data_IF_254482697627
#
_entry.id   IF_254482697627
#
_cell.length_a   1.000
_cell.length_b   1.000
_cell.length_c   1.000
_cell.angle_alpha   90.00
_cell.angle_beta   90.00
_cell.angle_gamma   90.00
#
_symmetry.space_group_name_H-M   'P 1'
#
loop_
_entity.id
_entity.type
_entity.pdbx_description
1 polymer ?
#
# COMPACT_ATOMS: atom_id res chain seq x y z
N UNK A 1 -21.24 45.53 -19.37
CA UNK A 1 -20.51 45.22 -20.44
C UNK A 1 -21.50 46.21 -21.46
N UNK A 2 -21.08 47.00 -22.38
CA UNK A 2 -21.66 47.48 -23.63
C UNK A 2 -21.60 46.75 -24.71
N UNK A 3 -22.69 46.96 -25.60
CA UNK A 3 -22.63 45.49 -26.20
C UNK A 3 -23.26 46.68 -27.89
N UNK A 4 -22.15 46.68 -28.86
CA UNK A 4 -22.03 47.34 -30.32
C UNK A 4 -22.20 46.45 -31.59
N UNK A 5 -23.14 47.26 -32.35
CA UNK A 5 -23.42 46.36 -33.35
C UNK A 5 -22.38 46.10 -34.29
N UNK A 6 -21.75 45.15 -34.97
CA UNK A 6 -20.34 44.68 -35.25
C UNK A 6 -20.94 44.05 -36.65
N UNK A 7 -21.68 43.12 -36.74
CA UNK A 7 -22.05 42.81 -38.34
C UNK A 7 -23.29 42.27 -38.59
N UNK A 8 -23.55 42.44 -39.68
CA UNK A 8 -25.07 42.04 -40.03
C UNK A 8 -24.95 41.17 -41.19
N UNK A 9 -25.98 39.64 -41.11
CA UNK A 9 -25.45 39.07 -42.47
C UNK A 9 -27.40 38.22 -42.45
N UNK A 10 -27.41 37.64 -43.78
CA UNK A 10 -28.36 37.30 -44.29
C UNK A 10 -28.46 35.74 -44.19
N UNK A 11 -27.54 35.52 -44.00
CA UNK A 11 -27.41 33.92 -43.78
C UNK A 11 -27.75 33.53 -42.62
N UNK A 12 -28.24 32.31 -42.19
CA UNK A 12 -28.19 31.78 -40.64
C UNK A 12 -27.11 31.35 -39.72
N UNK A 13 -25.62 31.84 -40.69
CA UNK A 13 -24.39 31.81 -39.84
C UNK A 13 -23.16 32.48 -40.75
N UNK A 14 -22.53 32.91 -38.89
CA UNK A 14 -21.47 33.81 -39.35
C UNK A 14 -20.03 33.73 -38.46
N UNK A 15 -19.12 33.88 -39.30
CA UNK A 15 -17.74 33.32 -38.94
C UNK A 15 -16.91 35.10 -38.64
N UNK A 16 -16.50 34.93 -37.45
CA UNK A 16 -15.92 36.19 -36.99
C UNK A 16 -14.50 36.24 -37.01
N UNK A 17 -13.87 36.64 -38.38
CA UNK A 17 -12.23 36.30 -39.09
C UNK A 17 -11.14 37.06 -38.40
N UNK A 18 -11.73 38.65 -37.51
CA UNK A 18 -11.20 39.73 -37.19
C UNK A 18 -10.76 39.58 -35.63
N UNK A 19 -10.74 38.52 -34.59
CA UNK A 19 -10.29 38.02 -33.86
C UNK A 19 -9.19 37.76 -33.09
N UNK A 20 -8.72 38.56 -32.13
CA UNK A 20 -6.84 38.59 -31.97
C UNK A 20 -6.79 37.16 -30.96
N UNK A 21 -5.94 36.21 -30.82
CA UNK A 21 -5.32 35.02 -30.39
C UNK A 21 -5.46 35.88 -28.72
N UNK A 22 -5.82 34.65 -27.96
CA UNK A 22 -5.66 34.88 -26.15
C UNK A 22 -6.58 36.48 -25.67
N UNK A 23 -7.38 36.27 -26.56
CA UNK A 23 -8.57 37.29 -26.31
C UNK A 23 -10.00 36.72 -25.91
N UNK A 24 -10.90 36.91 -24.63
CA UNK A 24 -12.18 36.95 -24.81
C UNK A 24 -12.70 37.78 -25.22
N UNK A 25 -14.03 37.24 -25.99
CA UNK A 25 -14.95 38.04 -26.91
C UNK A 25 -16.54 37.93 -26.42
N UNK A 26 -17.39 38.72 -26.05
CA UNK A 26 -19.01 38.46 -26.21
C UNK A 26 -19.78 38.92 -27.16
N UNK A 27 -20.69 37.94 -27.77
CA UNK A 27 -21.61 38.01 -28.91
C UNK A 27 -22.68 37.96 -28.22
N UNK A 28 -23.82 38.75 -29.13
CA UNK A 28 -25.39 38.83 -28.61
C UNK A 28 -25.18 38.82 -30.17
N UNK A 29 -26.55 38.04 -30.61
CA UNK A 29 -27.17 37.74 -32.05
C UNK A 29 -28.47 38.49 -31.97
N UNK A 30 -29.31 39.12 -32.49
CA UNK A 30 -30.66 40.03 -33.00
C UNK A 30 -30.98 39.09 -33.97
N UNK A 31 -31.90 38.94 -34.86
CA UNK A 31 -32.35 39.20 -35.58
C UNK A 31 -33.31 39.97 -36.19
N UNK A 32 -33.63 40.48 -37.66
CA UNK A 32 -34.06 41.73 -38.32
C UNK A 32 -35.08 41.60 -39.58
N UNK A 33 -36.33 42.21 -38.86
CA UNK A 33 -37.47 41.84 -40.02
C UNK A 33 -37.48 43.41 -40.99
N UNK A 34 -37.43 43.67 -41.90
CA UNK A 34 -37.27 44.86 -42.60
C UNK A 34 -38.59 45.16 -43.15
N UNK A 35 -39.70 44.52 -42.39
CA UNK A 35 -41.00 44.77 -43.06
C UNK A 35 -41.98 44.96 -41.96
N UNK A 36 -41.69 44.69 -40.66
CA UNK A 36 -42.42 44.95 -39.49
C UNK A 36 -41.89 46.20 -38.99
N UNK A 37 -42.80 47.05 -38.24
CA UNK A 37 -42.56 48.14 -37.57
C UNK A 37 -41.79 48.11 -36.50
N UNK A 38 -41.60 46.61 -35.77
CA UNK A 38 -40.58 46.47 -34.98
C UNK A 38 -39.46 45.48 -35.57
N UNK A 39 -38.72 46.22 -35.77
CA UNK A 39 -37.55 45.93 -36.72
C UNK A 39 -36.89 44.75 -36.21
N UNK A 40 -36.51 44.78 -34.88
CA UNK A 40 -35.39 43.59 -34.09
C UNK A 40 -35.51 42.98 -33.16
N UNK A 41 -35.66 41.82 -32.68
CA UNK A 41 -35.55 40.51 -32.18
C UNK A 41 -34.86 41.26 -30.29
N UNK A 42 -35.33 40.91 -29.45
CA UNK A 42 -34.41 41.02 -28.41
C UNK A 42 -33.23 39.90 -28.38
N UNK A 43 -31.91 41.07 -27.93
CA UNK A 43 -30.79 39.83 -27.89
C UNK A 43 -30.59 38.98 -27.14
N UNK A 44 -30.39 37.71 -28.26
CA UNK A 44 -29.72 36.35 -27.07
C UNK A 44 -29.27 36.88 -26.12
N UNK A 45 -29.06 35.69 -24.86
CA UNK A 45 -28.03 35.72 -24.01
C UNK A 45 -26.41 35.89 -24.42
N UNK A 46 -25.96 36.75 -23.56
CA UNK A 46 -24.24 36.83 -24.18
C UNK A 46 -23.68 35.91 -24.05
N UNK A 47 -22.54 35.13 -25.29
CA UNK A 47 -22.01 33.96 -25.17
C UNK A 47 -20.57 34.79 -25.03
N UNK A 48 -20.32 33.78 -24.38
CA UNK A 48 -18.37 34.42 -24.08
C UNK A 48 -17.74 33.12 -24.89
N UNK A 49 -16.32 33.91 -25.83
CA UNK A 49 -15.61 32.80 -26.34
C UNK A 49 -14.46 33.52 -26.19
N UNK A 50 -13.42 32.54 -25.83
CA UNK A 50 -12.01 32.63 -25.35
C UNK A 50 -11.53 32.30 -26.88
N UNK A 51 -10.59 33.41 -27.76
CA UNK A 51 -10.13 33.05 -28.88
C UNK A 51 -8.65 32.52 -28.31
N UNK A 52 -8.32 31.64 -28.76
CA UNK A 52 -6.60 30.72 -28.85
C UNK A 52 -6.34 29.96 -30.00
N UNK A 53 -5.14 30.02 -29.75
CA UNK A 53 -4.51 28.89 -31.04
C UNK A 53 -5.68 27.24 -30.84
N UNK A 54 -5.36 26.65 -31.69
CA UNK A 54 -5.44 25.38 -31.97
C UNK A 54 -5.24 24.40 -30.84
N UNK A 55 -5.73 23.72 -29.99
CA UNK A 55 -4.98 23.10 -29.26
C UNK A 55 -4.91 21.59 -28.83
N UNK A 56 -3.14 21.30 -29.07
CA UNK A 56 -2.76 20.38 -29.82
C UNK A 56 -2.41 18.97 -28.73
N UNK A 57 -2.18 17.60 -29.26
CA UNK A 57 -1.60 16.95 -28.34
C UNK A 57 0.05 16.99 -28.39
N UNK A 58 0.57 17.74 -27.43
CA UNK A 58 1.69 18.38 -27.58
C UNK A 58 3.16 17.40 -27.28
N UNK A 59 2.93 16.33 -26.28
CA UNK A 59 3.98 15.16 -26.27
C UNK A 59 3.03 13.84 -25.32
N UNK A 60 3.31 12.85 -25.47
CA UNK A 60 3.37 11.57 -24.35
C UNK A 60 4.98 11.21 -23.71
N UNK A 61 4.89 10.72 -22.70
CA UNK A 61 5.38 10.68 -21.47
C UNK A 61 5.25 9.02 -20.63
N UNK A 62 6.14 8.07 -20.92
CA UNK A 62 5.48 7.01 -19.76
C UNK A 62 6.55 7.62 -18.60
N UNK A 63 6.28 7.37 -17.44
CA UNK A 63 6.57 7.65 -16.41
C UNK A 63 6.72 6.14 -15.08
N UNK A 64 7.46 6.83 -14.37
CA UNK A 64 8.25 6.15 -13.48
C UNK A 64 7.01 5.31 -12.37
N UNK A 65 6.11 4.10 -12.57
CA UNK A 65 5.50 4.08 -12.06
C UNK A 65 4.07 3.72 -12.76
N UNK A 66 4.13 3.64 -13.71
CA UNK A 66 3.16 2.88 -15.32
C UNK A 66 2.60 3.69 -15.31
N UNK A 67 2.83 5.09 -15.39
CA UNK A 67 1.90 6.40 -15.95
C UNK A 67 2.22 6.38 -16.96
N UNK A 68 1.40 7.11 -18.11
CA UNK A 68 1.37 8.05 -18.92
C UNK A 68 0.83 9.25 -19.03
N UNK A 69 2.11 10.23 -18.75
CA UNK A 69 1.26 11.91 -19.56
C UNK A 69 1.15 12.23 -20.35
N UNK A 70 0.38 12.77 -20.77
CA UNK A 70 -0.10 13.49 -22.24
C UNK A 70 -0.36 15.15 -21.56
N UNK A 71 0.52 15.70 -22.35
CA UNK A 71 0.72 17.57 -22.40
C UNK A 71 -0.02 17.92 -23.82
N UNK A 72 -1.04 19.04 -23.47
CA UNK A 72 -1.67 19.83 -24.56
C UNK A 72 -0.59 21.48 -24.60
N UNK A 73 -1.54 21.48 -25.78
CA UNK A 73 -0.73 23.27 -25.82
C UNK A 73 -1.45 24.19 -25.07
N UNK A 74 -2.36 23.49 -24.96
CA UNK A 74 -3.92 24.33 -24.03
C UNK A 74 -4.32 23.82 -22.59
N UNK A 75 -4.59 24.64 -22.27
CA UNK A 75 -5.22 23.88 -20.61
C UNK A 75 -6.23 23.16 -20.75
N UNK A 76 -5.86 21.77 -20.30
CA UNK A 76 -7.00 20.74 -20.32
C UNK A 76 -8.26 21.05 -19.30
N UNK A 77 -9.11 20.31 -20.15
CA UNK A 77 -10.53 20.57 -19.57
C UNK A 77 -10.77 20.10 -17.94
N UNK A 78 -11.71 20.77 -17.24
CA UNK A 78 -11.58 19.84 -15.60
C UNK A 78 -12.67 19.05 -15.40
N UNK A 79 -13.53 18.26 -16.50
CA UNK A 79 -14.23 17.44 -16.61
C UNK A 79 -12.88 16.13 -17.23
N UNK A 80 -12.62 15.23 -16.61
CA UNK A 80 -12.58 14.02 -17.23
C UNK A 80 -12.99 13.43 -18.34
N UNK A 81 -12.09 13.47 -19.78
CA UNK A 81 -12.94 13.22 -20.60
C UNK A 81 -13.44 11.41 -20.96
N UNK A 82 -13.73 10.69 -21.44
CA UNK A 82 -14.18 9.36 -21.75
C UNK A 82 -13.07 8.69 -22.09
N UNK A 83 -12.97 7.95 -21.44
CA UNK A 83 -11.29 6.74 -21.51
C UNK A 83 -11.27 6.26 -23.30
N UNK A 84 -12.55 6.72 -24.01
CA UNK A 84 -12.29 6.34 -25.54
C UNK A 84 -11.86 7.28 -25.91
N UNK A 85 -11.83 8.30 -25.53
CA UNK A 85 -11.05 9.60 -26.29
C UNK A 85 -9.69 9.18 -26.17
N UNK A 86 -8.72 8.51 -25.75
CA UNK A 86 -6.91 8.32 -25.81
C UNK A 86 -7.19 7.45 -26.42
N UNK A 87 -6.37 7.03 -27.62
CA UNK A 87 -6.37 5.66 -27.91
C UNK A 87 -5.27 5.88 -28.10
N UNK A 88 -3.87 4.56 -27.61
CA UNK A 88 -2.81 4.45 -28.12
C UNK A 88 -2.77 3.09 -28.36
N UNK A 89 -2.03 3.35 -29.33
CA UNK A 89 -1.19 2.39 -30.67
C UNK A 89 -0.33 1.23 -30.37
N UNK A 90 -1.35 0.28 -30.37
CA UNK A 90 -0.62 -1.31 -29.89
C UNK A 90 -1.12 -1.68 -28.01
N UNK A 91 -1.85 -0.79 -27.49
CA UNK A 91 -2.44 -1.08 -26.41
C UNK A 91 -3.72 -1.03 -26.37
N UNK A 92 -4.45 0.11 -26.71
CA UNK A 92 -5.92 0.23 -27.05
C UNK A 92 -6.23 1.61 -25.66
N UNK A 93 -7.17 1.81 -25.01
CA UNK A 93 -7.52 2.77 -24.35
C UNK A 93 -6.92 2.43 -22.89
N UNK A 94 -6.44 3.45 -22.35
CA UNK A 94 -6.09 3.76 -20.98
C UNK A 94 -7.67 2.77 -19.67
N UNK A 95 -7.09 2.82 -18.73
CA UNK A 95 -7.83 2.05 -17.62
C UNK A 95 -8.53 3.19 -17.09
N UNK A 96 -7.64 4.12 -16.58
CA UNK A 96 -8.22 5.41 -16.06
C UNK A 96 -7.58 6.48 -16.30
N UNK A 97 -8.29 7.82 -16.51
CA UNK A 97 -7.82 9.52 -16.73
C UNK A 97 -8.04 10.40 -15.65
N UNK A 98 -6.60 10.83 -14.96
CA UNK A 98 -6.32 11.97 -14.27
C UNK A 98 -6.20 12.98 -14.80
N UNK A 99 -6.16 14.54 -14.12
CA UNK A 99 -5.75 15.54 -14.84
C UNK A 99 -4.67 15.70 -13.90
N UNK A 100 -3.25 15.66 -14.09
CA UNK A 100 -1.97 15.97 -13.36
C UNK A 100 -1.82 17.24 -12.66
N UNK A 101 -2.14 18.57 -13.82
CA UNK A 101 -1.90 19.53 -13.85
C UNK A 101 -2.95 20.30 -15.13
N UNK A 102 -2.27 21.93 -15.14
CA UNK A 102 -3.29 22.69 -15.92
C UNK A 102 -3.38 22.24 -17.19
N UNK A 103 -2.33 21.46 -17.58
CA UNK A 103 -2.03 20.99 -18.99
C UNK A 103 -1.54 20.14 -19.07
N UNK A 104 -2.11 19.04 -18.71
CA UNK A 104 -1.49 17.51 -18.60
C UNK A 104 -2.42 16.30 -18.29
N UNK A 105 -3.26 16.01 -18.67
CA UNK A 105 -3.64 14.19 -18.38
C UNK A 105 -2.48 12.99 -17.90
N UNK A 106 -2.88 12.88 -17.13
CA UNK A 106 -2.04 11.27 -16.65
C UNK A 106 -3.28 10.10 -16.64
N UNK A 107 -2.78 8.97 -17.34
CA UNK A 107 -3.56 7.74 -17.95
C UNK A 107 -2.89 6.94 -16.90
N UNK A 108 -3.62 5.70 -16.69
CA UNK A 108 -3.10 4.46 -16.16
C UNK A 108 -3.62 3.20 -17.23
N UNK A 109 -2.59 1.88 -17.14
CA UNK A 109 -2.97 0.65 -17.88
C UNK A 109 -3.55 0.03 -17.26
N UNK A 110 -3.52 -1.35 -17.90
CA UNK A 110 -3.95 -2.56 -17.25
C UNK A 110 -2.48 -3.25 -16.51
N UNK A 111 -1.94 -3.19 -17.60
CA UNK A 111 -0.43 -3.65 -17.53
C UNK A 111 0.54 -3.13 -17.87
N UNK A 112 1.60 -3.05 -17.46
CA UNK A 112 2.67 -2.38 -17.83
C UNK A 112 3.02 -2.99 -19.50
N UNK A 113 3.20 -2.24 -20.48
CA UNK A 113 3.77 -2.72 -21.39
C UNK A 113 4.92 -2.88 -21.89
N UNK A 114 5.15 -3.35 -23.03
CA UNK A 114 6.64 -4.47 -23.33
C UNK A 114 7.01 -2.89 -23.46
N UNK A 115 8.87 -3.25 -23.51
CA UNK A 115 9.31 -2.03 -23.74
C UNK A 115 9.36 -1.80 -25.16
N UNK A 116 9.96 -0.90 -25.84
CA UNK A 116 9.27 0.05 -26.82
C UNK A 116 8.88 1.00 -27.15
N UNK A 117 8.42 1.70 -29.20
CA UNK A 117 7.94 2.66 -29.00
C UNK A 117 6.33 2.66 -29.19
N UNK A 118 5.73 3.48 -28.76
CA UNK A 118 4.26 3.51 -29.04
C UNK A 118 3.53 5.15 -29.12
N UNK A 119 2.23 5.45 -29.97
CA UNK A 119 2.00 6.60 -30.39
C UNK A 119 0.75 6.64 -29.57
N UNK A 120 0.08 7.60 -29.22
CA UNK A 120 -1.22 8.17 -28.66
C UNK A 120 -1.87 8.95 -29.23
N UNK A 121 -2.91 9.25 -30.15
CA UNK A 121 -4.04 10.08 -30.58
C UNK A 121 -5.58 10.58 -29.39
N UNK A 122 -5.50 11.72 -29.88
CA UNK A 122 -6.78 11.90 -29.36
C UNK A 122 -8.04 11.95 -30.40
N UNK A 123 -9.45 11.78 -29.43
CA UNK A 123 -11.08 11.54 -30.79
C UNK A 123 -11.55 12.44 -29.88
N UNK A 124 -12.05 13.38 -30.39
CA UNK A 124 -13.01 14.43 -29.97
C UNK A 124 -12.75 15.13 -28.73
N UNK A 125 -11.22 15.05 -28.15
CA UNK A 125 -11.17 16.38 -26.63
C UNK A 125 -11.13 17.07 -26.96
N UNK A 126 -11.70 17.75 -25.79
CA UNK A 126 -11.87 19.27 -25.81
C UNK A 126 -11.09 19.84 -24.86
N UNK A 127 -10.64 21.04 -24.99
CA UNK A 127 -9.91 21.69 -24.38
C UNK A 127 -11.04 22.28 -22.82
N UNK A 128 -9.76 23.25 -22.17
CA UNK A 128 -10.40 23.82 -21.23
C UNK A 128 -11.57 24.82 -21.38
N UNK A 129 -11.23 25.67 -23.17
CA UNK A 129 -12.50 26.63 -23.00
C UNK A 129 -13.51 26.26 -24.36
N UNK A 130 -13.62 24.88 -24.57
CA UNK A 130 -14.58 24.28 -25.38
C UNK A 130 -13.84 24.06 -26.56
N UNK A 131 -12.52 24.33 -27.01
CA UNK A 131 -11.90 24.44 -28.30
C UNK A 131 -11.62 22.18 -28.66
N UNK A 132 -11.81 22.25 -29.67
CA UNK A 132 -11.31 20.53 -29.90
C UNK A 132 -9.80 20.84 -29.85
N UNK A 133 -9.29 19.68 -29.90
CA UNK A 133 -7.94 18.97 -29.45
C UNK A 133 -7.59 18.99 -30.88
N UNK A 134 -6.64 18.68 -31.33
CA UNK A 134 -5.91 17.90 -32.68
C UNK A 134 -5.75 16.23 -32.36
N UNK A 135 -5.85 15.58 -33.66
CA UNK A 135 -6.05 14.55 -33.69
C UNK A 135 -4.84 13.79 -33.97
N UNK A 136 -3.52 14.42 -34.10
CA UNK A 136 -2.78 14.11 -34.13
C UNK A 136 -1.82 13.07 -33.45
N UNK A 137 -1.24 12.14 -33.63
CA UNK A 137 -0.45 10.84 -33.17
C UNK A 137 0.73 11.45 -32.54
N UNK A 138 1.45 11.49 -31.32
CA UNK A 138 2.56 11.80 -30.31
C UNK A 138 3.27 10.38 -30.12
N UNK A 139 4.59 10.38 -30.54
CA UNK A 139 5.34 8.89 -29.64
C UNK A 139 5.53 9.24 -28.59
N UNK A 140 5.66 8.18 -27.84
CA UNK A 140 6.56 8.02 -26.69
C UNK A 140 7.20 6.49 -26.45
N UNK A 141 8.21 6.14 -25.57
CA UNK A 141 8.66 4.91 -25.60
C UNK A 141 8.79 4.72 -24.05
N UNK A 142 8.53 2.96 -24.02
CA UNK A 142 8.67 2.74 -23.08
C UNK A 142 10.02 2.11 -22.65
N UNK A 143 10.79 2.12 -21.90
CA UNK A 143 11.78 1.71 -21.28
C UNK A 143 12.01 1.45 -19.74
N UNK A 144 11.31 0.47 -19.37
CA UNK A 144 11.46 -0.46 -18.07
C UNK A 144 11.66 -1.71 -17.80
N UNK A 145 13.65 -1.06 -17.15
CA UNK A 145 14.31 -2.11 -17.09
C UNK A 145 13.86 -2.55 -15.76
N UNK A 146 13.33 -4.25 -16.01
CA UNK A 146 13.88 -4.72 -14.52
C UNK A 146 15.25 -4.98 -13.94
N UNK A 147 15.12 -4.20 -12.61
CA UNK A 147 16.01 -4.29 -12.13
C UNK A 147 16.18 -5.31 -11.10
N UNK A 148 17.01 -6.31 -11.07
CA UNK A 148 16.65 -7.57 -9.97
C UNK A 148 16.76 -7.12 -8.77
N UNK A 149 15.56 -7.56 -7.72
CA UNK A 149 15.00 -7.26 -6.98
C UNK A 149 16.53 -8.87 -5.80
N UNK A 150 16.66 -8.46 -4.90
CA UNK A 150 17.22 -9.35 -3.26
C UNK A 150 16.87 -9.21 -2.51
N UNK A 151 15.91 -10.17 -2.12
CA UNK A 151 15.28 -9.92 -0.91
C UNK A 151 14.82 -11.55 -0.18
N UNK A 152 14.87 -11.67 1.05
CA UNK A 152 14.44 -13.35 1.85
C UNK A 152 13.10 -14.14 1.17
N UNK A 153 13.76 -15.28 1.10
CA UNK A 153 12.39 -15.95 0.63
C UNK A 153 11.66 -16.82 1.78
N UNK A 154 12.86 -17.30 2.46
CA UNK A 154 12.06 -17.77 3.95
C UNK A 154 13.02 -17.86 4.63
N UNK A 155 12.66 -18.36 5.99
CA UNK A 155 13.28 -18.12 7.32
C UNK A 155 12.61 -19.25 8.06
N UNK A 156 13.83 -20.19 8.91
CA UNK A 156 13.71 -21.22 9.64
C UNK A 156 14.21 -21.33 10.95
N UNK A 157 13.73 -21.33 12.14
CA UNK A 157 14.22 -21.81 13.60
C UNK A 157 14.43 -23.09 13.06
N UNK A 158 15.98 -23.64 13.23
CA UNK A 158 16.48 -24.72 13.19
C UNK A 158 17.00 -25.22 15.02
N UNK A 159 17.59 -26.68 15.03
CA UNK A 159 17.48 -27.13 16.48
C UNK A 159 18.60 -25.73 17.58
N UNK A 160 17.81 -25.34 18.53
CA UNK A 160 18.46 -24.45 19.37
C UNK A 160 18.19 -22.97 19.36
N UNK A 161 19.36 -22.05 18.51
CA UNK A 161 19.22 -20.55 18.28
C UNK A 161 19.76 -20.62 16.90
N UNK A 162 19.76 -21.56 15.78
CA UNK A 162 20.23 -21.23 14.51
C UNK A 162 19.01 -21.31 13.61
N UNK A 163 19.02 -19.96 12.98
CA UNK A 163 18.17 -19.97 11.77
C UNK A 163 18.82 -19.96 10.79
N UNK A 164 17.64 -20.71 9.81
CA UNK A 164 18.60 -20.94 8.46
C UNK A 164 17.50 -20.06 7.33
N UNK A 165 18.45 -18.88 6.76
CA UNK A 165 17.95 -17.98 6.19
C UNK A 165 17.96 -18.34 4.76
N UNK A 166 16.85 -18.33 3.84
CA UNK A 166 16.90 -18.44 2.72
C UNK A 166 16.78 -16.48 1.63
N UNK A 167 18.11 -16.48 0.63
CA UNK A 167 17.70 -15.69 -0.21
C UNK A 167 17.14 -16.08 -1.43
N UNK A 168 16.73 -15.16 -2.71
CA UNK A 168 16.35 -15.33 -3.61
C UNK A 168 17.57 -15.36 -5.07
N UNK A 169 18.57 -14.50 -4.55
CA UNK A 169 19.84 -14.70 -4.90
C UNK A 169 20.76 -15.02 -4.26
N UNK A 170 22.08 -15.09 -4.97
CA UNK A 170 23.60 -15.79 -4.48
C UNK A 170 24.25 -14.15 -3.45
N UNK A 171 24.14 -14.67 -2.39
CA UNK A 171 25.07 -13.67 -1.56
C UNK A 171 26.50 -13.31 -1.46
N UNK A 172 26.18 -12.32 -1.70
CA UNK A 172 27.96 -12.10 -1.03
C UNK A 172 28.38 -11.84 0.12
N UNK A 173 29.82 -12.74 0.67
CA UNK A 173 29.89 -13.30 2.08
C UNK A 173 30.27 -12.23 2.77
N UNK A 174 31.18 -11.86 2.73
CA UNK A 174 31.76 -10.69 3.68
C UNK A 174 30.33 -9.69 4.16
N UNK A 175 29.44 -9.38 3.19
CA UNK A 175 28.06 -8.69 3.83
C UNK A 175 27.15 -9.59 4.47
N UNK A 176 27.37 -10.77 3.97
CA UNK A 176 25.87 -11.76 4.47
C UNK A 176 26.87 -12.12 6.16
N UNK A 177 28.08 -12.63 5.69
CA UNK A 177 28.84 -12.88 7.53
C UNK A 177 28.95 -12.05 8.26
N UNK A 178 28.53 -10.65 8.19
CA UNK A 178 28.62 -9.46 8.87
C UNK A 178 27.23 -9.37 9.97
N UNK A 179 27.58 -9.89 11.02
CA UNK A 179 26.26 -9.83 12.21
C UNK A 179 25.81 -8.60 12.31
N UNK A 180 26.12 -7.73 11.80
CA UNK A 180 25.79 -5.85 12.37
C UNK A 180 24.76 -5.81 10.80
N UNK A 181 24.48 -6.56 9.82
CA UNK A 181 24.20 -6.53 9.33
C UNK A 181 22.06 -7.19 9.23
N UNK A 182 22.37 -7.90 10.55
CA UNK A 182 21.07 -8.47 11.15
C UNK A 182 20.45 -7.80 12.36
N UNK A 183 19.36 -8.20 12.12
CA UNK A 183 18.48 -8.02 13.75
C UNK A 183 17.33 -8.68 13.79
N UNK A 184 17.33 -9.55 15.10
CA UNK A 184 16.03 -10.50 15.67
C UNK A 184 15.35 -9.60 16.43
N UNK A 185 14.52 -9.27 16.21
CA UNK A 185 13.35 -9.43 17.17
C UNK A 185 12.39 -9.44 17.25
N UNK A 186 11.43 -10.05 18.50
CA UNK A 186 11.66 -8.75 19.39
C UNK A 186 12.61 -9.26 20.65
N UNK A 187 12.61 -8.33 21.73
CA UNK A 187 13.28 -8.85 23.13
C UNK A 187 15.54 -8.45 23.04
N UNK A 188 15.75 -7.47 21.88
CA UNK A 188 16.94 -7.90 21.36
C UNK A 188 17.86 -8.46 21.23
N UNK A 189 17.34 -9.77 20.56
CA UNK A 189 18.74 -11.20 20.46
C UNK A 189 19.45 -10.66 19.96
N UNK A 190 20.78 -10.65 20.50
CA UNK A 190 22.16 -10.72 19.76
C UNK A 190 22.18 -11.68 18.50
N UNK A 191 22.64 -11.37 17.47
CA UNK A 191 23.60 -12.54 16.06
C UNK A 191 24.72 -12.53 16.83
N UNK A 192 25.31 -13.89 16.92
CA UNK A 192 26.37 -14.00 17.38
C UNK A 192 27.17 -14.44 16.01
N UNK A 193 26.88 -15.07 15.14
CA UNK A 193 27.47 -15.11 14.25
C UNK A 193 26.59 -15.46 12.56
N UNK A 194 26.80 -15.15 11.54
CA UNK A 194 26.37 -15.59 10.40
C UNK A 194 27.23 -16.09 9.28
N UNK A 195 26.79 -17.20 8.53
CA UNK A 195 27.89 -18.05 7.59
C UNK A 195 27.11 -18.73 6.66
N UNK A 196 27.41 -18.66 5.20
CA UNK A 196 26.77 -18.75 4.39
C UNK A 196 27.10 -20.49 4.01
N UNK A 197 26.16 -21.05 3.44
CA UNK A 197 26.00 -22.26 3.29
C UNK A 197 27.10 -22.37 2.10
N UNK A 198 28.02 -23.43 2.25
CA UNK A 198 29.15 -23.49 1.22
C UNK A 198 28.81 -24.50 -0.11
N UNK A 199 27.38 -25.09 0.09
CA UNK A 199 27.03 -25.61 -1.17
C UNK A 199 25.40 -24.98 -1.36
N UNK A 200 25.17 -23.92 -1.48
CA UNK A 200 23.94 -23.36 -1.56
C UNK A 200 24.17 -21.59 -1.08
N UNK A 201 24.86 -21.20 -2.05
CA UNK A 201 25.25 -19.37 -1.24
C UNK A 201 24.16 -18.73 -1.78
N UNK A 202 22.77 -19.46 -1.47
CA UNK A 202 21.56 -18.73 -0.91
C UNK A 202 21.10 -18.65 0.02
N UNK A 203 22.03 -19.42 0.67
CA UNK A 203 21.46 -20.28 2.45
C UNK A 203 22.60 -18.96 3.19
N UNK A 204 22.38 -18.77 4.00
CA UNK A 204 22.93 -18.42 4.91
C UNK A 204 22.18 -18.63 6.44
N UNK A 205 23.03 -19.30 7.54
CA UNK A 205 23.28 -19.58 8.96
C UNK A 205 23.18 -18.68 10.07
N UNK A 206 22.33 -17.56 10.67
CA UNK A 206 22.54 -17.03 11.55
C UNK A 206 22.09 -17.58 12.92
N UNK A 207 23.49 -17.70 13.53
CA UNK A 207 23.05 -18.17 15.11
C UNK A 207 22.99 -17.19 15.91
N UNK A 208 22.25 -16.89 16.76
CA UNK A 208 21.56 -16.06 17.72
C UNK A 208 22.13 -16.48 19.26
N UNK A 209 21.97 -15.52 20.03
CA UNK A 209 22.84 -15.94 21.79
C UNK A 209 22.27 -17.12 22.06
N UNK A 210 23.07 -17.73 23.04
CA UNK A 210 22.52 -19.29 23.52
C UNK A 210 21.55 -19.25 24.34
N UNK A 211 20.89 -18.05 25.43
CA UNK A 211 20.31 -18.30 25.71
C UNK A 211 18.87 -17.37 25.42
N UNK A 212 18.64 -17.15 23.90
CA UNK A 212 17.61 -16.73 23.67
C UNK A 212 16.61 -17.17 23.84
N UNK A 213 15.51 -16.78 24.34
CA UNK A 213 14.08 -16.85 24.32
C UNK A 213 13.04 -16.77 23.31
N UNK A 214 13.42 -18.04 22.57
CA UNK A 214 12.56 -18.09 20.95
C UNK A 214 11.48 -19.35 21.07
N UNK A 215 10.40 -19.18 20.44
CA UNK A 215 9.43 -19.95 21.13
C UNK A 215 7.67 -19.17 20.89
N UNK A 216 6.71 -20.58 21.83
CA UNK A 216 5.04 -19.68 21.42
C UNK A 216 5.46 -19.18 23.31
N UNK A 217 6.31 -17.79 22.62
CA UNK A 217 5.81 -16.99 23.66
C UNK A 217 4.64 -15.64 23.30
N UNK A 218 3.69 -16.06 22.89
CA UNK A 218 3.25 -14.75 22.57
C UNK A 218 3.47 -13.39 21.93
N UNK A 219 4.92 -13.84 21.18
CA UNK A 219 5.37 -12.48 20.17
C UNK A 219 5.68 -13.23 18.53
N UNK A 220 5.52 -12.47 18.22
CA UNK A 220 5.97 -12.52 16.67
C UNK A 220 7.43 -12.21 16.11
N UNK A 221 8.13 -12.85 15.65
CA UNK A 221 9.71 -12.99 15.74
C UNK A 221 9.70 -12.20 14.54
N UNK A 222 10.76 -11.46 13.92
CA UNK A 222 11.09 -10.79 13.20
C UNK A 222 12.24 -10.83 12.61
N UNK A 223 13.56 -11.73 12.03
CA UNK A 223 14.51 -11.32 11.24
C UNK A 223 14.46 -9.82 10.13
N UNK A 224 15.33 -9.12 10.44
CA UNK A 224 15.56 -8.28 9.52
C UNK A 224 16.48 -7.90 9.06
N UNK A 225 16.81 -7.99 8.03
CA UNK A 225 18.73 -7.77 6.69
C UNK A 225 18.72 -6.61 6.86
N UNK A 226 19.86 -6.13 6.08
CA UNK A 226 20.25 -4.79 5.70
C UNK A 226 21.56 -4.59 5.43
N UNK A 227 22.08 -3.89 4.34
CA UNK A 227 23.04 -3.77 3.66
C UNK A 227 24.14 -5.71 3.22
N UNK A 228 22.87 -6.70 3.16
CA UNK A 228 23.40 -7.94 2.17
C UNK A 228 23.30 -7.21 1.02
N UNK A 229 24.36 -7.83 0.14
CA UNK A 229 24.75 -7.63 -1.49
C UNK A 229 24.56 -9.08 -1.91
N UNK A 230 23.80 -9.02 -3.15
CA UNK A 230 24.32 -10.32 -4.10
C UNK A 230 25.72 -10.36 -4.43
N UNK A 231 26.04 -11.49 -4.74
CA UNK A 231 27.65 -11.72 -5.62
C UNK A 231 27.46 -10.48 -7.04
N UNK A 232 26.17 -10.00 -7.77
CA UNK A 232 26.21 -9.45 -8.72
C UNK A 232 26.04 -7.51 -8.39
N UNK A 233 26.15 -7.26 -6.96
CA UNK A 233 26.60 -6.37 -6.46
C UNK A 233 25.18 -5.86 -5.93
N UNK A 234 24.19 -6.60 -6.04
CA UNK A 234 22.04 -5.79 -5.93
C UNK A 234 22.33 -5.83 -4.03
N UNK A 235 22.41 -4.99 -3.99
CA UNK A 235 21.91 -4.52 -2.31
C UNK A 235 20.29 -5.10 -2.02
N UNK A 236 20.24 -5.61 -0.85
CA UNK A 236 18.83 -6.40 -0.27
C UNK A 236 18.13 -5.08 -0.27
N UNK A 237 16.51 -5.37 -1.06
CA UNK A 237 15.88 -3.90 -0.73
C UNK A 237 15.33 -3.95 0.41
N UNK A 238 14.68 -2.53 0.80
CA UNK A 238 14.12 -2.27 2.18
C UNK A 238 12.78 -2.66 2.48
N UNK A 239 12.68 -2.86 3.66
CA UNK A 239 11.00 -3.21 4.16
C UNK A 239 10.88 -4.71 3.53
N UNK A 240 9.45 -5.18 3.27
CA UNK A 240 9.23 -6.74 3.52
C UNK A 240 10.18 -7.25 2.97
N UNK A 241 10.61 -6.72 1.55
CA UNK A 241 11.73 -8.10 1.69
C UNK A 241 13.25 -8.18 2.22
N UNK A 242 13.69 -7.40 2.95
CA UNK A 242 14.26 -8.00 3.97
C UNK A 242 13.73 -8.20 5.08
N UNK A 243 12.51 -8.20 5.33
CA UNK A 243 12.22 -8.66 6.64
C UNK A 243 11.21 -9.95 6.81
N UNK A 244 11.41 -11.01 7.49
CA UNK A 244 10.97 -12.13 7.25
C UNK A 244 10.59 -12.77 9.43
N UNK A 245 9.14 -12.65 9.04
CA UNK A 245 8.74 -13.16 10.17
C UNK A 245 8.25 -14.77 10.47
N UNK A 246 8.59 -14.97 11.71
CA UNK A 246 8.49 -15.98 12.29
C UNK A 246 7.15 -15.94 13.69
N UNK A 247 6.27 -17.05 13.69
CA UNK A 247 5.05 -17.13 14.90
C UNK A 247 5.63 -18.45 15.70
N UNK A 248 5.38 -19.11 16.62
CA UNK A 248 5.34 -20.39 17.19
C UNK A 248 4.27 -20.49 18.06
N UNK A 249 3.97 -21.89 18.02
CA UNK A 249 2.95 -22.35 18.82
C UNK A 249 2.82 -23.56 19.33
N UNK A 250 2.32 -24.31 19.91
CA UNK A 250 2.37 -25.39 20.81
C UNK A 250 1.65 -26.36 20.27
N UNK A 251 1.28 -27.89 20.01
CA UNK A 251 0.52 -28.92 19.93
C UNK A 251 -0.36 -29.04 21.14
N UNK A 252 -0.11 -28.82 22.19
CA UNK A 252 -0.40 -29.21 23.51
C UNK A 252 -0.33 -27.44 24.19
N UNK A 253 -1.07 -27.88 25.51
CA UNK A 253 -1.03 -26.99 26.42
C UNK A 253 0.09 -27.26 27.80
N UNK A 254 0.46 -28.63 28.07
CA UNK A 254 1.21 -29.32 28.71
C UNK A 254 2.05 -28.31 29.61
N UNK A 255 3.19 -27.54 28.74
CA UNK A 255 3.58 -26.15 28.73
C UNK A 255 3.27 -24.93 29.21
N UNK A 256 2.58 -25.16 29.44
CA UNK A 256 1.62 -23.32 29.02
C UNK A 256 2.02 -22.88 30.87
N UNK A 257 2.18 -21.47 30.70
CA UNK A 257 2.47 -21.35 31.65
C UNK A 257 1.73 -19.29 31.78
N UNK A 258 1.93 -18.67 32.63
CA UNK A 258 1.46 -17.23 33.01
C UNK A 258 2.74 -16.60 33.36
N UNK A 259 2.93 -15.04 33.01
CA UNK A 259 4.14 -14.35 33.19
C UNK A 259 3.60 -12.85 33.09
N UNK A 260 4.16 -12.14 34.38
CA UNK A 260 4.95 -12.10 35.14
C UNK A 260 3.91 -12.94 35.89
N UNK A 261 4.51 -13.92 37.01
CA UNK A 261 3.50 -14.60 38.48
C UNK A 261 4.54 -14.72 39.17
N UNK A 262 4.25 -13.78 40.28
CA UNK A 262 3.40 -13.03 40.95
C UNK A 262 3.50 -12.00 39.29
N UNK A 263 2.36 -11.25 38.78
CA UNK A 263 1.94 -9.57 38.47
C UNK A 263 2.27 -8.63 39.53
N UNK A 264 2.73 -7.98 39.16
CA UNK A 264 3.19 -6.79 40.13
C UNK A 264 2.71 -5.33 39.38
N UNK A 265 1.83 -4.03 39.92
CA UNK A 265 1.56 -2.96 39.33
C UNK A 265 3.46 -2.10 39.20
N UNK A 266 4.14 -2.24 40.07
CA UNK A 266 5.54 -1.88 39.96
C UNK A 266 6.45 -2.62 38.74
N UNK A 267 5.41 -3.83 37.54
CA UNK A 267 6.23 -4.07 36.74
C UNK A 267 5.75 -3.21 35.54
N UNK A 268 6.88 -3.46 34.51
CA UNK A 268 7.03 -2.77 33.05
C UNK A 268 6.02 -3.14 32.19
N UNK A 269 4.67 -3.75 32.88
CA UNK A 269 3.58 -4.38 31.77
C UNK A 269 2.35 -4.39 32.78
N UNK A 270 1.74 -3.89 31.90
CA UNK A 270 0.37 -3.46 32.22
C UNK A 270 -0.59 -4.96 32.04
N UNK A 271 -0.32 -6.09 31.45
CA UNK A 271 -0.69 -7.30 31.40
C UNK A 271 0.09 -8.88 32.09
N UNK A 272 -0.68 -9.42 32.11
CA UNK A 272 -0.09 -10.31 31.84
C UNK A 272 -0.54 -11.65 30.46
N UNK A 273 0.84 -12.54 30.36
CA UNK A 273 0.93 -12.98 28.93
C UNK A 273 0.71 -14.77 29.20
N UNK A 274 -0.25 -15.19 28.89
CA UNK A 274 -0.38 -17.11 29.08
C UNK A 274 0.38 -17.12 27.43
N UNK A 275 1.36 -17.98 28.16
CA UNK A 275 2.16 -18.40 26.49
C UNK A 275 2.05 -20.05 26.89
N UNK A 276 3.02 -20.58 25.70
CA UNK A 276 3.41 -21.83 25.08
C UNK A 276 1.87 -22.23 24.99
N UNK A 277 0.88 -21.92 24.87
CA UNK A 277 -0.34 -22.06 24.15
C UNK A 277 -0.59 -22.54 22.66
N UNK A 278 -1.34 -23.61 22.30
CA UNK A 278 -1.96 -24.08 20.92
C UNK A 278 -2.11 -22.32 19.92
N UNK A 279 -2.02 -22.74 18.67
CA UNK A 279 -2.94 -21.76 17.74
C UNK A 279 -4.18 -21.32 18.23
N UNK A 280 -4.97 -22.11 18.53
CA UNK A 280 -6.38 -21.99 19.20
C UNK A 280 -6.63 -22.22 20.56
N UNK A 281 -6.70 -21.54 21.31
CA UNK A 281 -6.66 -21.90 22.98
C UNK A 281 -7.74 -20.24 23.48
N UNK A 282 -8.41 -20.83 23.97
CA UNK A 282 -9.28 -20.30 25.42
C UNK A 282 -8.81 -20.29 26.69
N UNK A 283 -8.52 -19.50 27.29
CA UNK A 283 -7.98 -18.89 28.83
C UNK A 283 -9.39 -18.99 29.84
N UNK A 284 -10.54 -19.71 30.59
CA UNK A 284 -11.45 -18.94 31.64
C UNK A 284 -10.52 -18.92 32.59
N UNK A 285 -10.61 -17.24 33.36
CA UNK A 285 -10.40 -16.93 34.43
C UNK A 285 -11.57 -16.95 35.31
N UNK A 286 -11.11 -17.52 36.63
CA UNK A 286 -11.36 -17.42 38.30
C UNK A 286 -11.10 -16.70 39.26
N UNK A 287 -11.56 -16.34 40.15
CA UNK A 287 -11.25 -16.24 41.80
C UNK A 287 -10.79 -17.41 42.21
N UNK A 288 -10.11 -16.93 43.43
CA UNK A 288 -10.39 -18.46 44.71
C UNK A 288 -11.41 -18.67 45.03
N UNK A 289 -12.31 -17.87 44.64
CA UNK A 289 -13.93 -18.50 45.63
C UNK A 289 -14.74 -19.33 44.36
N UNK A 290 -13.94 -19.55 43.00
CA UNK A 290 -14.52 -19.87 41.85
C UNK A 290 -15.28 -18.91 41.20
N UNK A 291 -15.74 -17.40 41.06
CA UNK A 291 -16.61 -16.94 40.49
C UNK A 291 -15.56 -16.51 39.13
N UNK A 292 -16.05 -16.76 37.98
CA UNK A 292 -15.80 -16.70 36.85
C UNK A 292 -15.54 -14.66 37.00
N UNK A 293 -14.32 -14.37 36.03
CA UNK A 293 -13.84 -13.10 35.82
C UNK A 293 -13.99 -12.78 34.09
N UNK A 294 -13.44 -13.62 33.28
CA UNK A 294 -13.30 -13.48 32.26
C UNK A 294 -12.85 -14.87 31.24
N UNK A 295 -12.90 -14.83 29.51
CA UNK A 295 -12.69 -15.66 28.93
C UNK A 295 -11.70 -14.97 27.98
N UNK A 296 -10.37 -15.20 27.81
CA UNK A 296 -9.27 -14.91 27.18
C UNK A 296 -9.22 -16.06 25.87
N UNK A 297 -8.93 -15.48 24.77
CA UNK A 297 -8.66 -16.20 23.84
C UNK A 297 -7.43 -15.79 22.74
N UNK A 298 -7.21 -16.92 22.80
CA UNK A 298 -5.49 -16.74 21.26
C UNK A 298 -6.52 -16.78 19.80
N UNK A 299 -5.93 -15.89 19.09
CA UNK A 299 -6.34 -15.09 17.62
C UNK A 299 -5.08 -15.06 16.58
N UNK A 300 -4.12 -14.62 16.85
CA UNK A 300 -2.82 -14.39 15.91
C UNK A 300 -1.96 -15.59 16.04
N UNK A 301 -2.40 -16.61 16.66
CA UNK A 301 -1.39 -17.82 16.57
C UNK A 301 0.20 -17.69 17.00
N UNK A 302 0.58 -16.61 17.40
CA UNK A 302 1.75 -16.89 17.87
C UNK A 302 1.88 -17.48 19.32
N UNK A 303 1.26 -18.31 19.56
CA UNK A 303 1.22 -19.17 21.13
C UNK A 303 1.73 -18.39 22.46
N UNK A 304 0.83 -17.13 22.48
CA UNK A 304 0.30 -17.02 23.91
C UNK A 304 -0.68 -15.27 23.47
N UNK A 305 -1.49 -15.20 24.51
CA UNK A 305 -2.32 -14.17 24.46
C UNK A 305 -2.59 -13.19 25.71
N UNK A 306 -2.26 -12.15 25.38
CA UNK A 306 -2.33 -10.76 26.53
C UNK A 306 -3.80 -10.85 27.36
N UNK A 307 -3.72 -11.32 28.80
CA UNK A 307 -5.04 -9.68 29.10
C UNK A 307 -4.49 -8.75 29.81
N UNK A 308 -5.22 -8.10 30.02
CA UNK A 308 -5.15 -6.83 30.69
C UNK A 308 -5.47 -6.40 32.29
N UNK A 309 -5.91 -7.88 32.71
CA UNK A 309 -6.22 -7.67 34.26
C UNK A 309 -7.44 -7.19 34.75
N UNK A 310 -8.51 -7.22 33.44
CA UNK A 310 -9.70 -6.14 33.57
C UNK A 310 -11.08 -7.74 33.56
N UNK A 311 -11.91 -7.80 34.14
CA UNK A 311 -13.08 -8.75 34.31
C UNK A 311 -14.09 -8.23 32.44
N UNK A 312 -14.97 -9.19 32.70
CA UNK A 312 -16.06 -9.12 31.62
C UNK A 312 -16.64 -7.69 31.74
N UNK A 313 -16.98 -6.68 32.77
CA UNK A 313 -17.71 -5.34 32.74
C UNK A 313 -16.61 -4.50 32.78
N UNK A 314 -15.35 -4.75 32.39
CA UNK A 314 -14.08 -4.04 31.97
C UNK A 314 -13.06 -2.83 33.18
N UNK A 315 -13.46 -3.56 34.50
CA UNK A 315 -13.23 -3.22 35.32
C UNK A 315 -11.84 -4.12 35.56
N UNK A 316 -10.94 -3.40 36.58
CA UNK A 316 -9.37 -3.92 36.97
C UNK A 316 -9.62 -5.36 38.13
N UNK A 317 -9.40 -6.27 37.98
CA UNK A 317 -9.10 -7.19 39.09
C UNK A 317 -8.40 -6.66 40.37
N UNK A 318 -8.75 -6.91 41.74
CA UNK A 318 -8.15 -6.74 43.12
C UNK A 318 -6.82 -7.70 42.78
N UNK A 319 -6.18 -7.57 44.14
CA UNK A 319 -5.12 -8.17 44.75
C UNK A 319 -5.70 -9.52 45.03
N UNK A 320 -4.89 -10.98 44.60
CA UNK A 320 -5.36 -11.89 45.03
C UNK A 320 -4.99 -12.96 44.16
N UNK A 321 -5.29 -14.46 43.95
CA UNK A 321 -4.81 -15.45 44.09
C UNK A 321 -5.96 -15.71 43.14
N UNK A 322 -5.55 -16.11 41.39
CA UNK A 322 -7.12 -16.21 40.49
C UNK A 322 -6.42 -17.82 39.84
N UNK A 323 -7.45 -18.63 39.23
CA UNK A 323 -6.88 -19.76 38.56
C UNK A 323 -7.54 -19.49 37.38
N UNK A 324 -6.91 -20.22 36.54
CA UNK A 324 -6.80 -20.37 35.08
C UNK A 324 -7.47 -21.93 34.42
N UNK A 325 -8.51 -21.83 33.55
CA UNK A 325 -8.43 -23.27 32.71
C UNK A 325 -8.40 -23.02 31.35
N UNK A 326 -7.89 -23.57 30.83
CA UNK A 326 -6.87 -23.32 29.30
C UNK A 326 -7.88 -25.00 28.53
N UNK A 327 -8.33 -24.62 27.49
CA UNK A 327 -8.93 -25.14 26.52
C UNK A 327 -8.37 -24.93 25.18
N UNK A 328 -7.77 -25.60 24.38
CA UNK A 328 -7.42 -25.84 22.68
C UNK A 328 -7.45 -26.56 21.98
N UNK A 329 -6.87 -26.59 20.68
CA UNK A 329 -7.07 -27.49 19.38
C UNK A 329 -5.80 -27.04 18.95
N UNK A 330 -5.52 -28.60 18.33
CA UNK A 330 -3.77 -29.08 17.72
C UNK A 330 -4.09 -28.57 16.40
N UNK A 331 -3.33 -28.74 15.60
CA UNK A 331 -2.83 -28.39 14.12
C UNK A 331 -3.39 -28.89 13.20
N UNK A 332 -4.72 -30.08 13.75
CA UNK A 332 -5.37 -30.95 13.24
C UNK A 332 -6.21 -30.91 13.18
N UNK A 333 -6.46 -29.81 14.24
CA UNK A 333 -8.03 -29.14 14.72
C UNK A 333 -8.56 -30.02 15.79
N UNK A 334 -8.07 -31.52 16.60
CA UNK A 334 -8.45 -31.91 17.37
C UNK A 334 -8.27 -31.26 19.03
N UNK A 335 -9.21 -31.10 19.68
CA UNK A 335 -8.81 -30.87 20.85
C UNK A 335 -8.28 -31.63 21.72
N UNK A 336 -7.23 -30.70 22.62
CA UNK A 336 -6.09 -30.86 23.38
C UNK A 336 -6.58 -30.83 24.31
N UNK A 337 -5.67 -32.01 25.52
CA UNK A 337 -6.07 -32.41 27.07
C UNK A 337 -6.29 -30.50 27.95
N UNK A 338 -7.11 -30.42 28.84
CA UNK A 338 -7.12 -28.82 29.33
C UNK A 338 -6.19 -28.90 30.49
N UNK A 339 -5.38 -27.75 30.51
CA UNK A 339 -4.86 -27.17 31.65
C UNK A 339 -5.18 -26.64 32.37
N UNK A 340 -5.46 -26.71 33.91
CA UNK A 340 -5.65 -25.49 34.86
C UNK A 340 -4.05 -25.39 35.47
N UNK A 341 -4.21 -23.72 36.19
CA UNK A 341 -3.40 -23.72 36.54
C UNK A 341 -3.76 -22.26 37.80
N UNK A 342 -2.59 -21.45 38.29
CA UNK A 342 -2.92 -20.22 39.16
C UNK A 342 -1.83 -19.10 39.32
N UNK A 343 -1.97 -18.08 39.06
CA UNK A 343 -1.54 -17.04 39.56
C UNK A 343 -1.92 -16.18 40.52
N UNK A 344 -0.74 -15.00 40.79
CA UNK A 344 -1.19 -14.30 41.82
C UNK A 344 -0.77 -12.76 41.17
N UNK A 345 -1.72 -11.51 41.30
CA UNK A 345 -1.80 -10.36 41.02
C UNK A 345 -1.66 -9.49 42.49
N UNK A 346 -0.64 -8.95 42.19
CA UNK A 346 0.08 -7.88 43.67
C UNK A 346 -0.49 -6.45 42.81
N UNK A 347 -0.97 -5.93 43.59
CA UNK A 347 -0.97 -3.89 43.09
C UNK A 347 -0.51 -3.25 44.54
#
# INVERSE_FOLDING_TARGET
MNFALYDSVLQAGYSDVNVNNRKKYYYKITSVDNENSVRESMPTGAVEVYVHNKSKLFSANYETGGFISLKLSEKVSQLIPNLNTFVIQGIGNPKNAAIKNDFEYLLTLDNVPDNGSYSVKTIGLVDRFGSPVDSNSVAFSVNVVDEPKFYITKLELQTGNKLKVNFNLDVEEASAENTANYKFEPFGIQVQSAAVDNSDRKTVYVTLQSNAAIGATGRNYVLKASNIFSTDGIRIVDGSGSSFGLIFNKENLDEMYVYPNPYSISSNQDFVMFANITRDAAIDIYDLTGKFIVTVTETDGNGGVEWNLRNSSGDMISTGIYIYIATGKNSAGQEVEEKTGKFAVVR
#
